data_IF_930057322656
#
_entry.id   IF_930057322656
#
_cell.length_a   1.000
_cell.length_b   1.000
_cell.length_c   1.000
_cell.angle_alpha   90.00
_cell.angle_beta   90.00
_cell.angle_gamma   90.00
#
_symmetry.space_group_name_H-M   'P 1'
#
loop_
_entity.id
_entity.type
_entity.pdbx_description
1 polymer ?
#
# COMPACT_ATOMS: atom_id res chain seq x y z
N UNK A 1 -22.79 -18.33 38.93
CA UNK A 1 -23.56 -17.44 38.01
C UNK A 1 -22.86 -15.85 37.67
N UNK A 2 -21.98 -16.33 36.42
CA UNK A 2 -21.19 -14.89 35.61
C UNK A 2 -22.49 -13.99 35.78
N UNK A 3 -22.83 -12.69 35.58
CA UNK A 3 -23.28 -11.79 34.95
C UNK A 3 -23.71 -12.07 33.96
N UNK A 4 -25.01 -11.70 32.97
CA UNK A 4 -25.00 -11.87 31.30
C UNK A 4 -24.70 -10.77 30.91
N UNK A 5 -23.49 -11.01 29.71
CA UNK A 5 -22.54 -10.21 29.53
C UNK A 5 -23.32 -9.27 28.75
N UNK A 6 -22.99 -8.09 29.26
CA UNK A 6 -23.86 -6.67 28.83
C UNK A 6 -23.15 -6.40 27.45
N UNK A 7 -24.60 -5.77 26.81
CA UNK A 7 -24.21 -5.36 25.82
C UNK A 7 -23.01 -4.41 25.18
N UNK A 8 -23.16 -3.53 26.63
CA UNK A 8 -21.50 -2.02 26.45
C UNK A 8 -20.66 -3.19 26.82
N UNK A 9 -20.82 -3.92 27.68
CA UNK A 9 -19.37 -4.14 27.83
C UNK A 9 -18.66 -4.97 26.23
N UNK A 10 -19.48 -6.04 25.40
CA UNK A 10 -19.31 -6.65 24.27
C UNK A 10 -19.02 -5.23 23.44
N UNK A 11 -19.62 -4.25 23.68
CA UNK A 11 -19.17 -2.90 22.77
C UNK A 11 -17.63 -2.41 22.31
N UNK A 12 -17.56 -2.31 23.92
CA UNK A 12 -16.36 -1.75 24.31
C UNK A 12 -15.03 -2.97 23.98
N UNK A 13 -15.28 -3.85 24.00
CA UNK A 13 -14.63 -5.07 23.92
C UNK A 13 -14.00 -5.09 22.14
N UNK A 14 -15.19 -5.11 21.55
CA UNK A 14 -15.18 -4.98 20.00
C UNK A 14 -14.22 -3.68 19.74
N UNK A 15 -14.62 -2.41 20.04
CA UNK A 15 -13.74 -1.07 19.92
C UNK A 15 -12.29 -1.16 20.57
N UNK A 16 -11.81 -2.37 21.29
CA UNK A 16 -10.51 -2.58 22.00
C UNK A 16 -9.99 -3.04 21.25
N UNK A 17 -10.65 -4.06 19.93
CA UNK A 17 -10.10 -5.28 19.53
C UNK A 17 -9.51 -4.90 17.99
N UNK A 18 -10.70 -3.74 17.58
CA UNK A 18 -10.48 -3.07 16.39
C UNK A 18 -9.49 -2.30 16.51
N UNK A 19 -9.27 -0.79 17.25
CA UNK A 19 -8.12 -0.49 17.66
C UNK A 19 -6.66 -1.24 17.52
N UNK A 20 -6.62 -2.10 18.43
CA UNK A 20 -5.59 -3.21 18.56
C UNK A 20 -5.30 -3.25 16.57
N UNK A 21 -6.21 -4.04 16.02
CA UNK A 21 -6.26 -4.43 14.51
C UNK A 21 -5.51 -3.49 13.71
N UNK A 22 -6.43 -2.22 14.24
CA UNK A 22 -5.92 -0.95 13.01
C UNK A 22 -3.84 -0.66 13.41
N UNK A 23 -3.83 -0.96 14.78
CA UNK A 23 -2.31 -0.80 14.89
C UNK A 23 -1.60 -1.59 14.37
N UNK A 24 -1.51 -2.87 14.48
CA UNK A 24 -1.30 -4.08 13.95
C UNK A 24 -1.44 -4.30 12.33
N UNK A 25 -2.41 -3.69 11.73
CA UNK A 25 -2.10 -3.75 10.40
C UNK A 25 -1.81 -2.66 9.80
N UNK A 26 -1.14 -1.71 10.72
CA UNK A 26 -0.59 -0.27 9.84
C UNK A 26 0.95 -0.99 9.99
N UNK A 27 1.61 -1.62 11.22
CA UNK A 27 2.59 -2.09 11.12
C UNK A 27 2.84 -3.21 10.32
N UNK A 28 1.92 -4.09 10.02
CA UNK A 28 2.22 -4.83 8.95
C UNK A 28 1.90 -4.50 7.49
N UNK A 29 1.59 -3.43 7.17
CA UNK A 29 2.03 -2.57 5.93
C UNK A 29 3.09 -2.23 6.42
N UNK A 30 3.61 -1.32 7.21
CA UNK A 30 5.12 -0.52 6.99
C UNK A 30 5.50 -1.58 6.94
N UNK A 31 5.52 -2.87 7.27
CA UNK A 31 6.68 -4.04 7.09
C UNK A 31 6.54 -4.66 5.84
N UNK A 32 5.28 -4.70 5.04
CA UNK A 32 5.49 -5.11 3.52
C UNK A 32 6.35 -3.95 3.04
N UNK A 33 6.11 -2.67 3.41
CA UNK A 33 6.82 -2.00 2.36
C UNK A 33 8.48 -1.57 2.50
N UNK A 34 8.86 -1.98 3.79
CA UNK A 34 10.07 -1.58 4.53
C UNK A 34 10.93 -3.14 4.16
N UNK A 35 11.45 -3.56 3.41
CA UNK A 35 11.91 -5.00 2.82
C UNK A 35 13.25 -4.91 3.77
N UNK A 36 13.10 -5.42 5.02
CA UNK A 36 13.63 -5.92 5.69
C UNK A 36 13.95 -6.71 6.45
N UNK A 37 14.27 -8.06 6.35
CA UNK A 37 14.04 -9.35 6.50
C UNK A 37 14.43 -9.35 8.11
N UNK A 38 13.91 -9.21 9.21
CA UNK A 38 13.81 -9.52 10.76
C UNK A 38 13.00 -10.62 10.69
N UNK A 39 14.03 -11.30 11.64
CA UNK A 39 13.39 -12.99 11.93
C UNK A 39 11.90 -13.05 12.94
N UNK A 40 11.29 -11.59 13.27
CA UNK A 40 10.32 -11.59 14.07
C UNK A 40 8.95 -11.41 13.42
N UNK A 41 8.89 -11.98 11.77
CA UNK A 41 8.44 -11.74 10.50
C UNK A 41 7.41 -12.85 10.65
N UNK A 42 7.35 -13.76 11.33
CA UNK A 42 6.57 -15.08 11.63
C UNK A 42 5.54 -14.65 12.62
N UNK A 43 5.53 -13.73 13.51
CA UNK A 43 4.70 -13.92 14.69
C UNK A 43 3.28 -12.70 14.28
N UNK A 44 3.90 -11.91 13.53
CA UNK A 44 2.72 -11.03 13.49
C UNK A 44 1.55 -11.22 12.23
N UNK A 45 1.63 -12.10 11.23
CA UNK A 45 0.40 -12.83 10.68
C UNK A 45 -0.25 -13.33 11.54
N UNK A 46 0.05 -14.56 12.45
CA UNK A 46 -0.86 -15.33 13.46
C UNK A 46 -1.30 -14.30 14.71
N UNK A 47 -0.52 -13.09 14.88
CA UNK A 47 -1.24 -12.56 15.98
C UNK A 47 -2.73 -11.84 15.06
N UNK A 48 -2.16 -10.97 14.32
CA UNK A 48 -3.61 -10.82 13.14
C UNK A 48 -4.50 -11.45 13.25
N UNK A 49 -4.45 -12.23 12.44
CA UNK A 49 -5.21 -13.86 12.22
C UNK A 49 -6.46 -14.17 13.96
N UNK A 50 -5.59 -14.05 14.41
CA UNK A 50 -5.75 -14.33 16.09
C UNK A 50 -6.55 -13.27 16.74
N UNK A 51 -6.57 -11.93 16.39
CA UNK A 51 -7.29 -10.64 17.14
C UNK A 51 -8.38 -10.91 16.29
N UNK A 52 -8.93 -11.24 14.43
CA UNK A 52 -10.17 -11.06 13.78
C UNK A 52 -10.58 -12.46 14.06
N UNK A 53 -9.73 -13.38 14.60
CA UNK A 53 -10.91 -14.42 14.96
C UNK A 53 -11.57 -13.96 16.65
N UNK A 54 -11.26 -13.37 17.68
CA UNK A 54 -11.26 -12.75 18.61
C UNK A 54 -12.72 -11.59 18.53
N UNK A 55 -12.55 -10.67 17.33
CA UNK A 55 -13.67 -9.97 17.25
C UNK A 55 -14.64 -10.71 16.04
N UNK A 56 -14.34 -11.20 15.47
CA UNK A 56 -15.25 -12.28 14.86
C UNK A 56 -16.08 -13.15 16.16
N UNK A 57 -15.87 -14.07 17.14
CA UNK A 57 -16.53 -14.29 18.15
C UNK A 57 -17.44 -13.09 18.98
N UNK A 58 -16.44 -11.96 19.19
CA UNK A 58 -17.15 -10.61 19.82
C UNK A 58 -18.54 -10.52 18.96
N UNK A 59 -18.62 -10.45 18.24
CA UNK A 59 -19.28 -10.00 16.90
C UNK A 59 -20.36 -10.95 16.57
N UNK A 60 -20.41 -12.47 16.97
CA UNK A 60 -20.97 -13.66 17.25
C UNK A 60 -22.10 -13.70 18.33
N UNK A 61 -21.25 -13.24 19.42
CA UNK A 61 -21.75 -12.69 20.78
C UNK A 61 -22.93 -11.33 21.23
N UNK A 62 -22.62 -10.51 20.32
CA UNK A 62 -23.44 -9.64 20.08
C UNK A 62 -24.58 -10.14 18.83
N UNK A 63 -24.59 -10.84 18.30
CA UNK A 63 -25.29 -11.13 17.23
C UNK A 63 -26.29 -12.09 18.16
N UNK A 64 -26.06 -13.14 18.81
CA UNK A 64 -26.97 -13.73 19.73
C UNK A 64 -27.72 -12.92 20.76
N UNK A 65 -26.90 -12.00 21.04
CA UNK A 65 -27.71 -10.82 21.85
C UNK A 65 -28.69 -10.21 21.22
N UNK A 66 -28.30 -9.34 20.32
CA UNK A 66 -29.51 -8.35 19.64
C UNK A 66 -30.51 -9.89 18.82
N UNK A 67 -30.59 -11.03 18.48
CA UNK A 67 -31.21 -11.92 18.01
C UNK A 67 -31.94 -12.61 19.68
N UNK A 68 -31.63 -12.16 20.69
CA UNK A 68 -32.07 -12.51 22.05
C UNK A 68 -33.62 -11.65 22.83
N UNK A 69 -33.07 -10.52 21.85
CA UNK A 69 -34.97 -9.40 22.03
C UNK A 69 -33.96 -8.02 22.05
N UNK A 70 -33.18 -7.83 21.84
CA UNK A 70 -32.29 -6.38 21.45
C UNK A 70 -33.21 -5.16 20.16
N UNK A 71 -33.21 -3.93 21.05
CA UNK A 71 -33.69 -3.27 20.12
C UNK A 71 -32.78 -2.84 19.17
N UNK A 72 -34.10 -2.50 17.99
CA UNK A 72 -33.31 -1.88 16.74
C UNK A 72 -31.89 -1.38 16.89
N UNK A 73 -31.67 -0.37 17.73
CA UNK A 73 -30.26 0.60 17.47
C UNK A 73 -29.29 -0.07 17.96
N UNK A 74 -29.60 -1.65 18.28
CA UNK A 74 -28.29 -2.52 18.36
C UNK A 74 -28.15 -3.15 16.97
N UNK A 75 -28.94 -3.54 16.73
CA UNK A 75 -29.15 -4.16 15.61
C UNK A 75 -27.96 -3.33 14.00
N UNK A 76 -28.29 -1.87 14.43
CA UNK A 76 -27.43 -1.22 13.55
C UNK A 76 -26.24 -1.27 13.83
N UNK A 77 -25.76 -0.95 15.28
CA UNK A 77 -24.53 -0.89 15.99
C UNK A 77 -23.53 -2.21 15.58
N UNK A 78 -24.08 -3.66 15.53
CA UNK A 78 -23.72 -5.01 15.63
C UNK A 78 -23.38 -5.01 13.60
N UNK A 79 -24.04 -4.24 12.74
CA UNK A 79 -24.27 -4.38 11.47
C UNK A 79 -23.11 -3.48 11.35
N UNK A 80 -22.45 -2.39 11.90
CA UNK A 80 -21.30 -1.87 11.86
C UNK A 80 -19.82 -2.10 12.36
N UNK A 81 -19.79 -3.38 13.14
CA UNK A 81 -19.13 -4.09 13.41
C UNK A 81 -18.68 -5.38 12.74
N UNK A 82 -19.90 -5.85 12.20
CA UNK A 82 -19.28 -6.55 10.73
C UNK A 82 -18.86 -6.36 9.95
N UNK A 83 -19.32 -5.19 9.18
CA UNK A 83 -18.67 -4.63 8.21
C UNK A 83 -17.25 -4.28 8.68
N UNK A 84 -17.07 -3.24 9.46
CA UNK A 84 -15.58 -2.95 9.92
C UNK A 84 -14.76 -4.39 10.40
N UNK A 85 -15.07 -5.69 10.46
CA UNK A 85 -14.60 -6.78 10.62
C UNK A 85 -14.20 -7.35 9.26
N UNK A 86 -15.18 -7.20 8.24
CA UNK A 86 -15.26 -7.55 6.72
C UNK A 86 -14.18 -6.57 6.11
N UNK A 87 -14.05 -5.09 6.32
CA UNK A 87 -12.66 -4.41 5.88
C UNK A 87 -11.61 -4.85 6.43
N UNK A 88 -11.40 -5.08 7.60
CA UNK A 88 -10.33 -5.45 7.85
C UNK A 88 -9.97 -7.12 7.50
N UNK A 89 -10.57 -7.87 7.14
CA UNK A 89 -10.32 -9.17 6.79
C UNK A 89 -9.64 -9.13 5.28
N UNK A 90 -10.74 -8.21 4.62
CA UNK A 90 -10.47 -7.86 2.97
C UNK A 90 -9.00 -7.13 3.15
N UNK A 91 -8.52 -6.35 4.06
CA UNK A 91 -7.43 -5.28 3.62
C UNK A 91 -6.05 -6.32 4.02
N UNK A 92 -6.44 -7.31 5.33
CA UNK A 92 -5.45 -8.45 5.54
C UNK A 92 -4.77 -8.88 4.70
N UNK A 93 -5.99 -9.87 3.84
CA UNK A 93 -5.68 -10.94 2.59
C UNK A 93 -5.16 -9.92 1.68
N UNK A 94 -5.14 -8.94 1.21
CA UNK A 94 -4.51 -8.00 0.53
C UNK A 94 -3.03 -7.85 0.36
N UNK A 95 -3.06 -7.48 2.25
CA UNK A 95 -1.36 -7.15 2.44
C UNK A 95 -0.60 -8.64 2.58
N UNK A 96 -1.46 -9.49 2.71
CA UNK A 96 -0.75 -11.08 2.74
C UNK A 96 -0.37 -11.22 1.16
N UNK A 97 -1.17 -10.83 0.66
CA UNK A 97 -0.70 -11.38 -1.20
C UNK A 97 0.15 -10.36 -1.37
N UNK A 98 0.02 -9.54 -1.41
CA UNK A 98 1.03 -8.21 -1.99
C UNK A 98 2.17 -8.44 -1.25
N UNK A 99 2.57 -8.85 -0.04
CA UNK A 99 4.23 -9.62 0.55
C UNK A 99 4.62 -10.68 0.31
N UNK A 100 3.53 -11.68 -0.26
CA UNK A 100 3.99 -12.95 -1.33
C UNK A 100 4.20 -12.61 -2.25
N UNK A 101 3.71 -11.48 -2.78
CA UNK A 101 3.98 -11.49 -4.73
C UNK A 101 5.67 -10.89 -4.18
N UNK A 102 5.91 -9.90 -2.92
CA UNK A 102 6.99 -9.10 -3.17
C UNK A 102 8.34 -9.90 -2.99
N UNK A 103 7.99 -11.51 -1.84
CA UNK A 103 8.99 -12.03 -1.70
C UNK A 103 9.66 -13.08 -2.39
N UNK A 104 8.17 -13.65 -3.48
CA UNK A 104 8.22 -13.94 -5.11
C UNK A 104 9.41 -13.87 -5.89
N UNK A 105 9.11 -11.68 -6.07
CA UNK A 105 9.75 -11.48 -6.60
C UNK A 105 11.34 -11.23 -6.75
N UNK A 106 11.40 -11.04 -5.30
CA UNK A 106 12.38 -11.27 -4.25
C UNK A 106 13.73 -12.55 -4.74
N UNK A 107 13.37 -13.40 -3.99
CA UNK A 107 13.61 -14.59 -4.40
C UNK A 107 13.91 -14.92 -5.68
N UNK A 108 13.00 -14.88 -7.47
CA UNK A 108 13.79 -14.71 -8.28
C UNK A 108 14.75 -13.91 -8.83
N UNK A 109 14.75 -12.62 -8.18
CA UNK A 109 15.65 -11.60 -8.61
C UNK A 109 17.38 -12.46 -8.04
N UNK A 110 16.84 -12.73 -6.50
CA UNK A 110 17.92 -13.75 -6.24
C UNK A 110 18.46 -14.79 -6.79
N UNK A 111 17.76 -15.52 -7.17
CA UNK A 111 18.23 -16.85 -8.07
C UNK A 111 18.84 -16.11 -9.57
N UNK A 112 18.07 -15.18 -10.26
CA UNK A 112 19.05 -14.34 -11.23
C UNK A 112 20.45 -14.02 -10.79
N UNK A 113 20.74 -13.16 -9.60
CA UNK A 113 21.81 -12.83 -9.43
C UNK A 113 22.90 -13.89 -9.11
N UNK A 114 21.86 -15.04 -8.76
CA UNK A 114 23.20 -16.42 -8.52
C UNK A 114 23.53 -17.01 -9.32
N UNK A 115 22.08 -16.99 -10.68
CA UNK A 115 22.84 -17.67 -11.59
C UNK A 115 23.67 -16.98 -12.70
N UNK A 116 23.90 -15.51 -12.49
CA UNK A 116 24.37 -14.56 -13.18
C UNK A 116 26.04 -14.75 -12.60
N UNK A 117 26.36 -14.99 -11.04
CA UNK A 117 27.64 -15.09 -10.70
C UNK A 117 27.81 -16.69 -10.81
N UNK A 118 27.21 -17.68 -10.98
CA UNK A 118 27.84 -18.73 -11.28
C UNK A 118 28.38 -19.51 -12.45
N UNK A 119 27.19 -18.61 -13.25
CA UNK A 119 27.83 -18.28 -15.35
C UNK A 119 29.06 -17.44 -15.56
N UNK A 120 30.00 -16.13 -14.45
CA UNK A 120 31.12 -15.43 -14.33
C UNK A 120 31.60 -16.40 -13.77
N UNK A 121 31.89 -17.15 -12.41
CA UNK A 121 32.66 -17.55 -12.14
C UNK A 121 32.91 -19.54 -13.20
N UNK A 122 32.33 -19.46 -13.85
CA UNK A 122 32.37 -20.75 -14.84
C UNK A 122 33.51 -19.81 -16.11
N UNK A 123 33.27 -18.74 -16.26
CA UNK A 123 33.77 -17.85 -17.33
C UNK A 123 35.59 -17.38 -17.47
N UNK A 124 35.58 -17.44 -15.95
CA UNK A 124 36.82 -16.36 -15.69
C UNK A 124 38.38 -17.28 -15.85
N UNK A 125 37.82 -18.13 -16.99
CA UNK A 125 38.83 -18.81 -17.53
C UNK A 125 39.35 -17.93 -18.97
N UNK A 126 38.83 -17.72 -19.21
CA UNK A 126 39.69 -16.63 -20.35
C UNK A 126 38.60 -15.55 -21.11
N UNK A 127 37.37 -14.84 -20.38
CA UNK A 127 36.37 -14.14 -21.06
C UNK A 127 36.62 -12.20 -20.37
N UNK A 128 37.18 -12.09 -19.32
CA UNK A 128 37.32 -10.91 -18.66
C UNK A 128 36.97 -9.67 -19.01
N UNK A 129 37.26 -9.14 -20.13
CA UNK A 129 38.06 -7.82 -20.91
C UNK A 129 36.08 -7.93 -22.11
N UNK A 130 35.96 -8.71 -23.01
CA UNK A 130 35.14 -8.58 -23.68
C UNK A 130 33.58 -8.52 -23.29
N UNK A 131 32.91 -9.04 -21.83
CA UNK A 131 32.48 -9.31 -20.89
C UNK A 131 32.21 -7.99 -20.28
N UNK A 132 33.26 -7.36 -19.94
CA UNK A 132 33.58 -6.08 -19.24
C UNK A 132 32.32 -4.75 -20.26
N UNK A 133 32.81 -5.50 -21.49
CA UNK A 133 32.41 -4.24 -22.70
C UNK A 133 31.11 -4.43 -23.12
N UNK A 134 30.62 -5.53 -22.84
CA UNK A 134 29.33 -6.04 -23.19
C UNK A 134 28.14 -5.10 -22.11
N UNK A 135 28.86 -5.60 -21.28
CA UNK A 135 28.33 -4.99 -19.47
C UNK A 135 28.46 -3.47 -19.51
N UNK A 136 29.37 -2.85 -19.88
CA UNK A 136 29.04 -1.38 -19.97
C UNK A 136 28.24 -1.05 -21.55
N UNK A 137 28.31 -1.90 -22.34
CA UNK A 137 26.99 -1.39 -23.14
C UNK A 137 25.80 -1.24 -23.19
N UNK A 138 25.25 -2.67 -22.48
CA UNK A 138 24.34 -2.64 -21.95
C UNK A 138 23.98 -1.51 -20.92
N UNK A 139 25.04 -1.21 -19.87
CA UNK A 139 24.53 0.17 -19.08
C UNK A 139 24.30 1.46 -19.73
N UNK A 140 25.07 1.69 -20.42
CA UNK A 140 24.91 2.70 -21.38
C UNK A 140 23.30 3.13 -21.83
N UNK A 141 23.03 1.39 -22.80
CA UNK A 141 21.76 1.36 -23.77
C UNK A 141 20.48 2.01 -22.47
N UNK A 142 20.71 1.47 -20.87
CA UNK A 142 19.76 1.62 -20.32
C UNK A 142 19.54 3.20 -20.06
N UNK A 143 20.98 3.73 -19.76
CA UNK A 143 21.11 5.17 -19.67
C UNK A 143 20.86 6.00 -20.54
N UNK A 144 20.69 5.34 -21.71
CA UNK A 144 20.12 6.33 -22.74
C UNK A 144 18.73 6.13 -22.79
N UNK A 145 17.89 5.29 -22.87
CA UNK A 145 16.77 5.00 -22.48
C UNK A 145 15.75 5.92 -21.10
N UNK A 146 16.64 6.04 -20.50
CA UNK A 146 16.62 6.90 -18.78
C UNK A 146 16.28 8.45 -18.92
N UNK A 147 17.39 8.88 -20.24
CA UNK A 147 17.46 9.89 -20.58
C UNK A 147 16.15 10.69 -21.66
N UNK A 148 15.81 10.09 -22.15
CA UNK A 148 14.87 10.07 -23.28
C UNK A 148 13.51 9.84 -22.66
N UNK A 149 12.88 9.57 -21.65
CA UNK A 149 12.31 9.32 -20.85
C UNK A 149 12.03 10.76 -20.01
N UNK A 150 13.50 11.19 -19.10
CA UNK A 150 13.49 12.57 -18.93
C UNK A 150 13.38 13.60 -19.77
N UNK A 151 13.55 13.44 -21.37
CA UNK A 151 13.76 14.65 -22.05
C UNK A 151 12.16 14.43 -22.42
N UNK A 152 11.40 13.85 -22.59
CA UNK A 152 9.83 13.47 -22.58
C UNK A 152 9.53 13.99 -21.55
N UNK A 153 9.74 14.00 -20.50
CA UNK A 153 9.32 14.53 -19.20
C UNK A 153 8.93 16.73 -19.59
N UNK A 154 10.35 16.67 -19.53
CA UNK A 154 10.99 18.06 -20.36
C UNK A 154 10.23 18.67 -21.12
N UNK A 155 9.75 17.86 -22.23
CA UNK A 155 8.82 18.46 -23.51
C UNK A 155 7.89 18.81 -22.65
N UNK A 156 7.44 17.57 -22.12
CA UNK A 156 5.54 17.48 -21.76
C UNK A 156 5.49 19.19 -20.22
N UNK A 157 6.28 19.44 -19.62
CA UNK A 157 6.52 20.90 -18.76
C UNK A 157 6.77 21.81 -19.84
N UNK A 158 7.70 22.08 -20.94
CA UNK A 158 7.82 23.06 -21.48
C UNK A 158 6.01 23.30 -22.40
N UNK A 159 5.41 22.10 -22.56
CA UNK A 159 4.26 22.30 -23.60
C UNK A 159 2.89 23.45 -21.85
N UNK A 160 3.26 22.58 -20.89
CA UNK A 160 2.23 22.77 -19.65
C UNK A 160 2.52 24.43 -19.47
N UNK A 161 3.67 24.94 -19.38
CA UNK A 161 4.10 26.49 -19.36
C UNK A 161 3.86 27.28 -20.18
N UNK A 162 4.11 27.02 -21.84
CA UNK A 162 3.57 27.93 -22.75
C UNK A 162 2.17 27.85 -22.65
N UNK A 163 1.55 26.61 -22.69
CA UNK A 163 -0.74 26.71 -22.00
C UNK A 163 -0.22 28.05 -21.04
N UNK A 164 0.23 27.90 -19.68
CA UNK A 164 -0.15 28.10 -18.96
C UNK A 164 0.78 29.93 -19.05
N UNK A 165 1.26 30.16 -19.85
CA UNK A 165 1.70 31.74 -20.73
C UNK A 165 0.45 32.22 -21.49
N UNK A 166 0.04 31.87 -22.53
CA UNK A 166 -1.27 31.69 -22.90
C UNK A 166 -2.28 31.87 -22.61
N UNK A 167 -2.63 31.33 -21.31
CA UNK A 167 -3.73 31.59 -20.41
C UNK A 167 -3.89 32.70 -19.72
N UNK A 168 -2.63 33.22 -18.91
CA UNK A 168 -2.27 34.57 -18.25
C UNK A 168 -1.86 35.76 -19.28
N UNK A 169 -1.83 35.30 -20.79
CA UNK A 169 -1.80 36.84 -21.67
C UNK A 169 -3.35 36.91 -21.92
N UNK A 170 -3.83 35.89 -22.13
CA UNK A 170 -5.34 36.05 -22.03
C UNK A 170 -5.93 37.08 -21.13
N UNK A 171 -5.64 36.74 -19.51
CA UNK A 171 -6.21 37.22 -18.61
C UNK A 171 -5.21 38.87 -18.28
N UNK A 172 -4.62 39.04 -18.75
CA UNK A 172 -4.06 40.15 -18.92
C UNK A 172 -4.54 41.29 -19.79
N UNK A 173 -5.00 40.30 -21.15
CA UNK A 173 -5.95 41.47 -21.67
C UNK A 173 -7.44 41.67 -21.76
N UNK A 174 -8.05 40.61 -20.90
CA UNK A 174 -9.19 40.84 -20.18
C UNK A 174 -9.26 41.32 -19.54
N UNK A 175 -7.93 41.58 -18.96
CA UNK A 175 -8.11 42.61 -17.32
C UNK A 175 -7.67 44.20 -17.63
N UNK A 176 -7.18 44.36 -18.78
CA UNK A 176 -6.66 45.83 -19.33
C UNK A 176 -8.43 45.86 -19.88
N UNK A 177 -9.41 45.05 -20.53
CA UNK A 177 -10.56 45.45 -21.26
C UNK A 177 -11.29 45.93 -20.42
N UNK A 178 -11.51 44.88 -19.34
CA UNK A 178 -12.28 45.53 -18.00
C UNK A 178 -12.15 46.60 -17.43
N UNK A 179 -10.42 47.06 -17.24
CA UNK A 179 -10.11 48.38 -16.62
C UNK A 179 -10.58 49.35 -17.65
N UNK A 180 -10.53 49.22 -18.41
CA UNK A 180 -10.36 50.11 -19.57
C UNK A 180 -12.45 50.63 -19.73
N UNK A 181 -13.12 50.01 -19.13
CA UNK A 181 -14.58 50.09 -18.87
C UNK A 181 -15.20 50.84 -17.76
N UNK A 182 -14.49 50.41 -16.69
CA UNK A 182 -14.39 51.16 -15.41
C UNK A 182 -14.63 52.84 -15.63
N UNK A 183 -15.20 53.05 -15.18
CA UNK A 183 -15.51 55.10 -15.26
C UNK A 183 -14.15 55.08 -13.91
N UNK A 184 -13.80 56.54 -14.23
CA UNK A 184 -12.88 56.91 -12.64
C UNK A 184 -13.77 57.79 -11.60
#
# INVERSE_FOLDING_TARGET
>A
MDPPTSWDSLRKQARKLEAQLDEQMHIYRKFVSNKTGNANDNDLEPNIDQLLKQLQQVNSQMQAWVSSGGSEIFSHTLTRHQEILQDLFQEFNRLRSSYRAKKEHASLLEDFREFDRTRFDLEDGSGSHEQALLNERASLHRSTGQMDGVISQAQETIKTLMFQRSTFGGINSKLSNVSSRLPT
#
